data_IF_371160951605
#
_entry.id   IF_371160951605
#
_cell.length_a   1.000
_cell.length_b   1.000
_cell.length_c   1.000
_cell.angle_alpha   90.00
_cell.angle_beta   90.00
_cell.angle_gamma   90.00
#
_symmetry.space_group_name_H-M   'P 1'
#
loop_
_entity.id
_entity.type
_entity.pdbx_description
1 polymer ?
#
# COMPACT_ATOMS: atom_id res chain seq x y z
N UNK A 1 18.31 19.16 -15.86
CA UNK A 1 17.54 18.80 -16.15
C UNK A 1 16.70 17.58 -16.44
N UNK A 2 16.83 16.74 -15.57
CA UNK A 2 16.06 14.76 -16.01
C UNK A 2 15.06 14.88 -16.04
N UNK A 3 14.11 14.65 -17.56
CA UNK A 3 12.36 14.61 -17.86
C UNK A 3 12.38 13.56 -16.94
N UNK A 4 11.52 13.78 -16.47
CA UNK A 4 10.22 12.82 -15.27
C UNK A 4 9.58 12.10 -16.29
N UNK A 5 9.95 10.49 -16.59
CA UNK A 5 8.42 9.86 -17.67
C UNK A 5 7.00 10.24 -17.58
N UNK A 6 6.75 10.51 -18.21
CA UNK A 6 5.11 10.90 -18.76
C UNK A 6 4.49 9.79 -18.19
N UNK A 7 3.91 9.20 -17.48
CA UNK A 7 2.55 8.60 -17.71
C UNK A 7 1.53 9.92 -17.91
N UNK A 8 0.85 8.75 -19.01
CA UNK A 8 0.15 9.45 -20.10
C UNK A 8 -1.18 8.46 -19.32
N UNK A 9 -1.56 9.42 -18.51
CA UNK A 9 -2.89 9.03 -18.22
C UNK A 9 -4.13 10.53 -18.75
N UNK A 10 -4.50 9.95 -20.14
CA UNK A 10 -5.86 10.12 -20.69
C UNK A 10 -7.14 10.16 -20.05
N UNK A 11 -7.40 11.16 -18.97
CA UNK A 11 -9.18 11.02 -18.82
C UNK A 11 -8.79 10.85 -16.92
N UNK A 12 -8.18 11.79 -16.63
CA UNK A 12 -8.41 11.31 -15.05
C UNK A 12 -8.52 12.99 -14.27
N UNK A 13 -10.03 12.61 -13.82
CA UNK A 13 -10.53 14.22 -12.56
C UNK A 13 -9.44 13.82 -11.53
N UNK A 14 -8.69 13.15 -11.01
CA UNK A 14 -8.05 12.84 -10.38
C UNK A 14 -6.59 11.56 -10.56
N UNK A 15 -5.52 12.20 -10.03
CA UNK A 15 -4.30 11.53 -10.19
C UNK A 15 -4.23 11.08 -8.78
N UNK A 16 -3.21 9.92 -8.54
CA UNK A 16 -3.06 8.99 -7.54
C UNK A 16 -2.21 10.23 -6.42
N UNK A 17 -1.38 11.26 -7.02
CA UNK A 17 -0.27 12.46 -6.56
C UNK A 17 -1.49 13.50 -5.99
N UNK A 18 -2.54 13.73 -6.81
CA UNK A 18 -3.71 14.66 -6.19
C UNK A 18 -3.93 14.08 -4.95
N UNK A 19 -4.35 13.21 -4.90
CA UNK A 19 -5.36 12.60 -4.13
C UNK A 19 -4.06 12.12 -2.88
N UNK A 20 -3.20 12.01 -3.00
CA UNK A 20 -2.13 11.85 -1.66
C UNK A 20 -1.73 13.37 -1.02
N UNK A 21 -1.72 14.60 -2.33
CA UNK A 21 -1.36 15.54 -2.15
C UNK A 21 -3.11 16.25 -0.88
N UNK A 22 -4.29 15.76 -1.44
CA UNK A 22 -5.29 16.09 -0.58
C UNK A 22 -5.52 15.34 -0.01
N UNK A 23 -5.30 14.38 0.92
CA UNK A 23 -4.87 13.23 2.29
C UNK A 23 -4.11 13.97 2.80
N UNK A 24 -2.81 14.38 2.49
CA UNK A 24 -1.97 15.28 3.08
C UNK A 24 -2.54 16.76 3.65
N UNK A 25 -2.83 17.24 2.76
CA UNK A 25 -3.49 18.75 3.21
C UNK A 25 -5.06 18.51 4.49
N UNK A 26 -5.41 17.54 4.07
CA UNK A 26 -6.58 17.61 5.12
C UNK A 26 -5.98 16.44 6.29
N UNK A 27 -5.30 15.94 6.15
CA UNK A 27 -4.56 15.21 7.30
C UNK A 27 -3.63 16.34 8.34
N UNK A 28 -3.06 17.49 7.62
CA UNK A 28 -2.60 17.89 8.60
C UNK A 28 -3.50 19.30 8.79
N UNK A 29 -4.49 19.58 8.71
CA UNK A 29 -5.35 20.38 8.80
C UNK A 29 -6.48 19.51 10.46
N UNK A 30 -6.21 18.74 9.94
CA UNK A 30 -7.12 17.53 11.23
C UNK A 30 -5.87 16.97 12.43
N UNK A 31 -4.55 17.51 12.13
CA UNK A 31 -3.63 17.45 13.30
C UNK A 31 -3.20 15.92 12.79
N UNK A 32 -3.66 15.11 12.10
CA UNK A 32 -2.85 13.45 12.13
C UNK A 32 -1.96 12.74 11.37
N UNK A 33 -0.97 14.50 10.70
CA UNK A 33 0.04 14.24 10.05
C UNK A 33 1.02 13.66 11.06
N UNK A 34 1.90 13.25 11.12
CA UNK A 34 3.25 12.01 11.66
C UNK A 34 4.18 12.68 11.05
N UNK A 35 5.50 12.81 12.20
CA UNK A 35 6.75 12.85 11.50
C UNK A 35 7.19 11.44 10.72
N UNK A 36 7.91 11.50 9.57
CA UNK A 36 8.81 10.19 8.60
C UNK A 36 8.77 8.94 9.34
N UNK A 37 7.59 7.78 9.79
CA UNK A 37 7.93 7.01 10.25
C UNK A 37 9.70 5.55 9.74
N UNK A 38 9.73 6.17 8.22
CA UNK A 38 11.29 5.84 7.89
C UNK A 38 12.15 6.81 6.89
N UNK A 39 13.05 6.46 7.41
CA UNK A 39 13.77 7.19 5.99
C UNK A 39 14.81 6.51 4.82
N UNK A 40 14.65 7.03 4.11
CA UNK A 40 15.77 6.22 2.84
C UNK A 40 16.50 5.79 3.44
N UNK A 41 17.67 6.57 4.05
CA UNK A 41 18.57 5.65 4.24
C UNK A 41 19.00 4.61 5.66
N UNK A 42 17.82 4.88 6.21
CA UNK A 42 17.54 3.47 7.10
C UNK A 42 17.21 2.17 6.17
N UNK A 43 15.94 2.25 5.49
CA UNK A 43 15.71 1.56 3.95
C UNK A 43 16.81 0.83 3.91
N UNK A 44 18.15 1.88 2.72
CA UNK A 44 18.72 0.98 2.39
C UNK A 44 20.08 0.77 3.21
N UNK A 45 19.75 0.58 4.33
CA UNK A 45 21.33 0.20 5.34
C UNK A 45 20.57 -1.29 5.79
N UNK A 46 19.18 -1.44 6.10
CA UNK A 46 18.54 -2.80 5.96
C UNK A 46 19.40 -3.85 5.12
N UNK A 47 19.35 -5.45 5.52
CA UNK A 47 19.98 -6.83 4.86
C UNK A 47 18.94 -7.12 3.52
N UNK A 48 19.42 -8.08 2.80
CA UNK A 48 18.41 -8.26 1.54
C UNK A 48 17.76 -9.39 2.31
N UNK A 49 16.76 -8.93 1.39
CA UNK A 49 15.49 -9.88 1.98
C UNK A 49 14.80 -9.55 3.05
N UNK A 50 14.95 -8.26 3.80
CA UNK A 50 14.63 -7.71 4.50
C UNK A 50 13.42 -6.97 4.66
N UNK A 51 11.98 -6.65 5.55
CA UNK A 51 11.01 -5.78 4.72
C UNK A 51 11.57 -4.40 4.42
N UNK A 52 12.87 -3.85 5.16
CA UNK A 52 13.18 -2.57 5.05
C UNK A 52 13.78 -2.67 3.38
N UNK A 53 14.66 -3.63 3.06
CA UNK A 53 15.25 -3.61 1.82
C UNK A 53 14.16 -3.59 0.40
N UNK A 54 13.51 -4.39 1.36
CA UNK A 54 12.27 -4.99 -0.39
C UNK A 54 11.58 -3.88 -0.34
N UNK A 55 11.50 -3.06 0.83
CA UNK A 55 10.42 -1.91 0.95
C UNK A 55 11.08 -0.63 0.00
N UNK A 56 12.28 -0.56 0.23
CA UNK A 56 12.81 0.59 -0.81
C UNK A 56 13.30 0.10 -2.08
N UNK A 57 13.57 -1.30 -2.45
CA UNK A 57 13.69 -1.52 -3.78
C UNK A 57 12.46 -1.64 -4.38
N UNK A 58 11.00 -2.04 -3.72
CA UNK A 58 9.60 -1.92 -4.32
C UNK A 58 9.74 0.09 -5.00
N UNK A 59 10.00 0.76 -4.10
CA UNK A 59 9.49 1.70 -4.00
C UNK A 59 11.11 2.36 -5.50
N UNK A 60 11.83 2.12 -5.43
CA UNK A 60 12.89 2.82 -6.06
C UNK A 60 12.54 1.63 -7.89
N UNK A 61 11.96 0.62 -7.97
CA UNK A 61 12.01 0.12 -9.07
C UNK A 61 10.90 0.42 -9.93
N UNK A 62 10.05 1.08 -8.94
CA UNK A 62 8.85 1.69 -9.83
C UNK A 62 8.73 2.64 -10.03
N UNK A 63 9.90 3.71 -9.28
CA UNK A 63 10.16 5.30 -9.34
C UNK A 63 9.34 6.09 -8.87
N UNK A 64 8.85 5.23 -7.35
CA UNK A 64 7.51 6.19 -6.13
C UNK A 64 8.65 7.19 -5.61
N UNK A 65 8.31 7.98 -5.09
CA UNK A 65 8.85 8.56 -4.15
C UNK A 65 8.01 7.74 -2.76
N UNK A 66 9.38 8.00 -2.07
CA UNK A 66 8.97 7.43 -0.72
C UNK A 66 7.91 7.81 0.33
N UNK A 67 6.96 7.32 0.93
CA UNK A 67 5.44 8.68 1.41
C UNK A 67 6.29 8.89 2.78
N UNK A 68 7.03 9.73 3.05
CA UNK A 68 7.17 10.67 4.60
C UNK A 68 6.21 11.41 5.14
N UNK A 69 5.11 11.72 4.65
CA UNK A 69 4.54 12.66 4.82
C UNK A 69 2.57 12.48 5.52
N UNK A 70 2.26 12.82 5.76
CA UNK A 70 0.56 12.55 6.13
C UNK A 70 0.72 11.16 7.37
N UNK A 71 -0.81 10.90 7.51
CA UNK A 71 -0.76 9.58 8.36
C UNK A 71 -0.14 8.72 8.26
N UNK A 72 0.34 7.58 9.66
CA UNK A 72 1.00 6.45 9.43
C UNK A 72 0.50 5.43 8.26
N UNK A 73 -0.61 5.25 8.53
CA UNK A 73 -1.12 4.47 7.51
C UNK A 73 -0.85 4.64 6.31
N UNK A 74 -0.51 5.75 5.54
CA UNK A 74 -0.28 6.27 4.23
C UNK A 74 1.37 6.17 4.26
N UNK A 75 1.91 6.56 5.05
CA UNK A 75 3.21 6.59 5.01
C UNK A 75 4.14 4.89 5.12
N UNK A 76 3.31 4.04 5.75
CA UNK A 76 3.23 2.59 5.33
C UNK A 76 2.76 1.39 4.30
N UNK A 77 1.98 2.61 3.18
CA UNK A 77 0.98 1.64 2.18
C UNK A 77 2.31 0.85 1.22
N UNK A 78 3.63 1.44 1.10
CA UNK A 78 3.99 0.95 0.02
C UNK A 78 4.65 -0.52 0.83
N UNK A 79 5.40 -0.86 2.35
CA UNK A 79 5.54 -1.64 2.77
C UNK A 79 4.18 -2.78 3.02
N UNK A 80 3.19 -2.43 3.29
CA UNK A 80 1.66 -3.35 2.74
C UNK A 80 1.79 -4.10 1.46
N UNK A 81 2.02 -3.43 0.37
CA UNK A 81 2.19 -4.26 -1.35
C UNK A 81 3.74 -5.21 -0.27
N UNK A 82 4.73 -4.81 -0.18
CA UNK A 82 6.20 -5.77 0.04
C UNK A 82 5.36 -7.36 1.13
N UNK A 83 4.39 -6.79 2.52
CA UNK A 83 3.74 -8.25 3.02
C UNK A 83 2.72 -8.78 2.30
N UNK A 84 2.16 -8.03 1.72
CA UNK A 84 1.13 -9.04 1.14
C UNK A 84 1.74 -9.65 -0.12
N UNK A 85 2.97 -9.53 -0.77
CA UNK A 85 3.18 -9.44 -2.04
C UNK A 85 2.33 -9.46 -3.15
N UNK A 86 0.92 -8.32 -3.32
CA UNK A 86 0.29 -7.71 -4.14
C UNK A 86 1.28 -6.80 -4.75
N UNK A 87 0.71 -6.66 -6.31
CA UNK A 87 1.65 -5.72 -7.09
C UNK A 87 1.33 -4.44 -6.91
N UNK A 88 1.86 -3.54 -7.68
CA UNK A 88 1.88 -1.86 -7.69
C UNK A 88 0.54 -1.74 -8.55
N UNK A 89 0.07 -2.24 -9.71
CA UNK A 89 -0.92 -2.28 -11.06
C UNK A 89 -2.07 -1.99 -9.98
N UNK A 90 -3.40 -1.43 -11.01
CA UNK A 90 -4.65 -1.50 -10.57
C UNK A 90 -4.51 -2.36 -9.61
N UNK A 91 -4.64 -3.68 -10.36
CA UNK A 91 -5.21 -4.55 -9.80
C UNK A 91 -4.73 -5.10 -7.89
N UNK A 92 -3.06 -4.94 -8.34
CA UNK A 92 -2.51 -5.26 -6.70
C UNK A 92 -3.02 -4.39 -5.40
N UNK A 93 -3.31 -2.86 -6.10
CA UNK A 93 -4.00 -1.56 -5.25
C UNK A 93 -4.98 -1.97 -4.94
N UNK A 94 -5.79 -2.48 -6.09
CA UNK A 94 -7.80 -2.95 -5.87
C UNK A 94 -7.27 -4.49 -4.23
N UNK A 95 -6.14 -5.38 -4.69
CA UNK A 95 -6.30 -6.28 -3.74
C UNK A 95 -5.77 -6.03 -1.97
N UNK A 96 -4.69 -4.58 -2.14
CA UNK A 96 -4.23 -4.23 -1.01
C UNK A 96 -5.33 -3.49 -0.33
N UNK A 97 -6.37 -2.85 -0.77
CA UNK A 97 -7.55 -1.89 -0.29
C UNK A 97 -8.47 -3.06 0.05
N UNK A 98 -8.79 -3.98 -0.56
CA UNK A 98 -9.77 -4.95 -0.01
C UNK A 98 -8.39 -6.01 1.01
N UNK A 99 -7.68 -6.07 1.18
CA UNK A 99 -7.08 -6.55 2.44
C UNK A 99 -7.26 -5.81 3.48
N UNK A 100 -6.85 -4.95 3.05
CA UNK A 100 -6.74 -3.36 4.44
C UNK A 100 -8.60 -3.45 4.82
N UNK A 101 -9.67 -3.78 4.07
CA UNK A 101 -10.81 -3.49 4.32
C UNK A 101 -10.94 -4.80 5.43
N UNK A 102 -10.53 -5.54 5.07
CA UNK A 102 -10.69 -7.34 5.88
C UNK A 102 -9.94 -7.02 6.99
N UNK A 103 -8.58 -6.54 7.33
CA UNK A 103 -7.74 -6.47 8.40
C UNK A 103 -8.81 -5.10 9.38
N UNK A 104 -9.30 -4.30 8.92
CA UNK A 104 -9.80 -3.25 9.62
C UNK A 104 -10.64 -2.50 8.93
N UNK A 105 -12.18 -1.99 9.11
CA UNK A 105 -12.84 -1.19 8.25
C UNK A 105 -12.95 -0.16 8.47
N UNK A 106 -12.21 0.92 6.94
CA UNK A 106 -12.22 2.04 7.17
C UNK A 106 -13.14 3.15 5.94
N UNK A 107 -13.90 3.31 5.75
CA UNK A 107 -14.84 3.50 5.27
C UNK A 107 -14.18 4.64 3.84
N UNK A 108 -12.42 5.20 3.99
CA UNK A 108 -11.58 5.59 3.11
C UNK A 108 -11.93 4.52 1.94
N UNK A 109 -11.19 3.17 2.43
CA UNK A 109 -11.45 2.47 1.10
C UNK A 109 -12.51 2.02 0.25
N UNK A 110 -13.52 2.32 0.61
CA UNK A 110 -14.81 1.94 0.04
C UNK A 110 -14.70 3.07 -1.20
N UNK A 111 -14.30 4.41 -1.64
CA UNK A 111 -14.69 4.64 -2.52
C UNK A 111 -13.49 4.57 -3.51
N UNK A 112 -11.83 4.41 -3.03
CA UNK A 112 -11.19 3.35 -3.27
C UNK A 112 -11.49 2.64 -4.22
N UNK A 113 -11.68 1.08 -3.66
CA UNK A 113 -11.67 -0.09 -4.04
C UNK A 113 -13.38 0.72 -5.40
N UNK A 114 -14.05 0.83 -5.45
CA UNK A 114 -15.30 1.41 -6.09
C UNK A 114 -14.30 2.35 -7.75
N UNK A 115 -13.27 3.49 -7.16
CA UNK A 115 -12.60 3.65 -8.37
C UNK A 115 -12.08 3.32 -9.11
N UNK A 116 -11.25 1.85 -8.43
CA UNK A 116 -9.87 1.04 -8.74
C UNK A 116 -11.03 -0.14 -9.68
N UNK A 117 -12.05 -0.55 -9.53
CA UNK A 117 -13.02 -1.23 -10.00
C UNK A 117 -13.57 -0.65 -11.08
N UNK A 118 -13.81 0.45 -11.30
CA UNK A 118 -14.35 1.76 -12.54
C UNK A 118 -13.24 1.55 -13.40
N UNK A 119 -12.05 1.55 -13.20
CA UNK A 119 -11.12 1.68 -13.66
C UNK A 119 -10.51 0.18 -14.80
N UNK A 120 -11.01 -0.01 -14.07
CA UNK A 120 -10.55 -1.68 -14.38
C UNK A 120 -11.57 -2.69 -15.35
N UNK A 121 -12.78 -2.27 -14.84
CA UNK A 121 -14.06 -2.26 -15.68
C UNK A 121 -14.11 -1.48 -16.93
N UNK A 122 -13.62 -0.50 -17.18
CA UNK A 122 -13.11 0.69 -18.49
C UNK A 122 -12.29 0.01 -19.20
N UNK A 123 -11.25 -0.45 -18.57
CA UNK A 123 -9.95 -0.89 -19.05
C UNK A 123 -10.26 -2.22 -20.13
N UNK A 124 -11.19 -2.97 -20.06
CA UNK A 124 -11.50 -4.96 -19.65
C UNK A 124 -11.01 -5.40 -19.28
N UNK A 125 -10.21 -5.19 -18.18
CA UNK A 125 -9.27 -6.09 -17.34
C UNK A 125 -10.21 -7.00 -16.27
N UNK A 126 -11.35 -6.65 -15.96
CA UNK A 126 -12.21 -6.94 -14.97
C UNK A 126 -12.67 -8.69 -15.96
N UNK A 127 -12.14 -9.39 -15.95
CA UNK A 127 -12.03 -10.63 -17.10
C UNK A 127 -11.97 -11.93 -15.53
N UNK A 128 -12.59 -13.01 -16.23
CA UNK A 128 -12.90 -14.50 -15.84
C UNK A 128 -12.82 -14.10 -14.04
N UNK A 129 -12.63 -14.94 -13.40
CA UNK A 129 -12.54 -15.20 -11.64
C UNK A 129 -12.97 -13.95 -10.80
N UNK A 130 -12.49 -12.73 -11.43
CA UNK A 130 -12.28 -11.38 -10.76
C UNK A 130 -12.99 -11.41 -9.30
N UNK A 131 -13.81 -11.52 -9.37
CA UNK A 131 -14.78 -11.59 -8.03
C UNK A 131 -13.93 -12.69 -6.76
N UNK A 132 -13.64 -14.08 -7.33
CA UNK A 132 -13.04 -14.76 -6.24
C UNK A 132 -11.66 -13.87 -6.14
N UNK A 133 -10.91 -13.36 -6.70
CA UNK A 133 -9.70 -13.24 -6.47
C UNK A 133 -9.63 -11.70 -5.23
N UNK A 134 -10.96 -10.74 -5.61
CA UNK A 134 -11.28 -9.53 -4.33
C UNK A 134 -11.99 -10.39 -3.25
N UNK A 135 -12.47 -11.56 -3.03
CA UNK A 135 -12.64 -12.06 -2.00
C UNK A 135 -12.08 -12.54 -1.51
N UNK A 136 -10.66 -13.56 -2.25
CA UNK A 136 -9.81 -13.95 -1.23
C UNK A 136 -8.50 -13.08 -0.69
N UNK A 137 -8.69 -11.78 -1.26
CA UNK A 137 -7.96 -10.71 -0.78
C UNK A 137 -8.87 -10.42 0.74
N UNK A 138 -9.84 -9.89 0.56
CA UNK A 138 -10.92 -9.82 1.76
C UNK A 138 -10.12 -10.73 2.80
N UNK A 139 -10.48 -12.39 2.29
CA UNK A 139 -10.50 -13.06 3.35
C UNK A 139 -9.00 -13.41 4.46
N UNK A 140 -8.10 -13.08 3.04
CA UNK A 140 -6.84 -12.75 3.64
C UNK A 140 -6.48 -11.88 4.68
N UNK A 141 -7.09 -10.66 4.78
CA UNK A 141 -7.26 -9.53 5.23
C UNK A 141 -8.26 -10.04 7.06
N UNK A 142 -9.43 -10.39 6.35
CA UNK A 142 -9.93 -11.07 7.96
C UNK A 142 -9.14 -12.11 8.57
N UNK A 143 -8.11 -12.90 8.17
CA UNK A 143 -7.35 -13.93 8.19
C UNK A 143 -6.13 -13.37 9.83
N UNK A 144 -5.75 -12.17 9.12
CA UNK A 144 -4.66 -11.24 9.29
C UNK A 144 -5.70 -10.56 10.71
N UNK A 145 -6.47 -10.01 10.99
CA UNK A 145 -7.20 -8.71 12.00
C UNK A 145 -6.91 -8.86 13.05
N UNK A 146 -6.70 -10.29 13.75
CA UNK A 146 -6.36 -10.49 15.07
C UNK A 146 -5.02 -10.27 15.64
N UNK A 147 -4.09 -10.21 14.86
CA UNK A 147 -2.49 -9.68 14.77
C UNK A 147 -1.84 -8.53 14.35
N UNK A 148 -2.69 -8.19 13.01
CA UNK A 148 -2.17 -7.19 11.94
C UNK A 148 -3.17 -5.93 12.69
N UNK A 149 -2.87 -4.80 13.46
CA UNK A 149 -3.23 -3.50 12.96
C UNK A 149 -2.61 -2.69 11.82
N UNK A 150 -3.26 -2.49 10.72
CA UNK A 150 -2.56 -1.33 9.88
C UNK A 150 -2.17 -0.23 9.62
N UNK A 151 -3.04 0.29 11.12
CA UNK A 151 -2.71 1.46 11.47
C UNK A 151 -1.76 1.80 12.79
N UNK A 152 -1.38 1.25 13.31
CA UNK A 152 -0.15 0.50 14.48
C UNK A 152 0.64 -0.60 14.49
N UNK A 153 0.88 -1.20 13.51
CA UNK A 153 1.51 -2.17 13.76
C UNK A 153 3.28 -1.46 13.32
N UNK A 154 3.94 -2.18 14.63
CA UNK A 154 5.61 -1.76 14.49
C UNK A 154 6.47 -1.97 13.40
N UNK A 155 6.18 -0.91 12.40
CA UNK A 155 7.05 -1.26 10.92
C UNK A 155 8.66 -1.14 11.64
N UNK A 156 9.01 0.09 12.14
CA UNK A 156 10.55 0.62 12.26
C UNK A 156 11.29 -0.53 13.27
N UNK A 157 10.58 -1.46 13.76
CA UNK A 157 11.10 -2.62 14.78
C UNK A 157 11.50 -3.84 13.98
N UNK A 158 10.71 -3.77 12.74
CA UNK A 158 10.88 -5.00 11.80
C UNK A 158 11.52 -4.79 10.63
N UNK A 159 12.12 -3.72 10.27
CA UNK A 159 12.63 -3.28 8.99
C UNK A 159 13.78 -4.36 8.52
N UNK A 160 14.79 -4.62 9.44
CA UNK A 160 16.00 -5.68 9.46
C UNK A 160 15.64 -7.40 9.09
N UNK A 161 14.23 -7.79 9.59
CA UNK A 161 13.49 -8.97 10.04
C UNK A 161 13.16 -9.19 8.53
N UNK A 162 13.69 -10.66 7.81
CA UNK A 162 13.32 -11.25 6.58
C UNK A 162 11.60 -11.01 6.36
N UNK A 163 11.10 -10.68 5.14
CA UNK A 163 10.00 -10.65 5.08
C UNK A 163 8.51 -11.43 5.22
N UNK A 164 9.43 -12.85 5.66
CA UNK A 164 8.68 -14.23 5.62
C UNK A 164 8.54 -14.08 7.54
N UNK A 165 9.26 -13.83 7.84
CA UNK A 165 9.22 -13.72 9.54
C UNK A 165 8.30 -12.44 9.66
N UNK A 166 8.04 -11.71 9.17
CA UNK A 166 7.45 -10.55 9.69
C UNK A 166 5.87 -10.58 8.99
N UNK A 167 6.24 -11.32 7.83
CA UNK A 167 4.61 -12.07 7.59
C UNK A 167 4.00 -12.82 9.03
N UNK A 168 4.75 -13.71 9.50
CA UNK A 168 4.36 -15.03 10.22
C UNK A 168 4.12 -14.14 11.79
N UNK A 169 4.70 -13.33 12.21
CA UNK A 169 4.60 -12.04 13.54
C UNK A 169 3.29 -11.14 13.26
N UNK A 170 2.92 -11.07 12.03
CA UNK A 170 2.13 -10.27 11.90
C UNK A 170 0.42 -11.14 11.38
N UNK A 171 0.88 -12.80 11.21
CA UNK A 171 -0.43 -13.27 10.87
C UNK A 171 -1.01 -13.42 9.55
N UNK A 172 0.07 -12.16 8.90
CA UNK A 172 -0.43 -12.19 7.29
C UNK A 172 -0.10 -13.95 6.48
N UNK A 173 -1.30 -14.65 6.03
CA UNK A 173 -1.37 -15.32 5.02
C UNK A 173 -0.27 -15.62 4.12
N UNK A 174 0.50 -16.26 3.35
CA UNK A 174 0.87 -16.01 1.77
C UNK A 174 -0.31 -16.25 1.18
N UNK A 175 0.18 -15.77 -0.29
CA UNK A 175 -1.04 -16.09 -1.24
C UNK A 175 -1.26 -17.99 -1.93
#
# INVERSE_FOLDING_TARGET
>A
MQKLPSLQFSGQLFSAEALFQWIDRLSDRLGLSQPPVVTREQLQACPPQSLGREWIELVTRNGYPLLTSGPRRKQLHDAIHVLTGYDTDDWGELEVQVFLLGCKFRHLHLPIVAGLLRRLGRSGQLTGPWRDRVQAAYRRGQAAADTFDPDNWPAEYLLDMPVVTVRECLGIPTQ
#
